data_IF_838409610053
#
_entry.id   IF_838409610053
#
_cell.length_a   1.000
_cell.length_b   1.000
_cell.length_c   1.000
_cell.angle_alpha   90.00
_cell.angle_beta   90.00
_cell.angle_gamma   90.00
#
_symmetry.space_group_name_H-M   'P 1'
#
loop_
_entity.id
_entity.type
_entity.pdbx_description
1 polymer ?
#
# COMPACT_ATOMS: atom_id res chain seq x y z
N UNK A 1 12.39 14.04 2.09
CA UNK A 1 13.36 12.59 1.73
C UNK A 1 11.94 12.66 0.26
N UNK A 2 10.64 13.00 -0.09
CA UNK A 2 10.06 12.88 -1.08
C UNK A 2 10.49 14.00 -1.96
N UNK A 3 11.00 15.13 -1.45
CA UNK A 3 11.18 16.39 -2.30
C UNK A 3 12.55 16.19 -3.46
N UNK A 4 13.20 15.46 -2.77
CA UNK A 4 14.76 14.74 -3.54
C UNK A 4 14.15 13.29 -4.31
N UNK A 5 12.76 13.51 -4.75
CA UNK A 5 12.44 12.19 -5.38
C UNK A 5 12.72 10.49 -4.90
N UNK A 6 13.57 10.73 -3.44
CA UNK A 6 13.72 9.06 -3.23
C UNK A 6 12.17 8.09 -2.82
N UNK A 7 11.94 7.00 -3.12
CA UNK A 7 11.24 6.13 -3.00
C UNK A 7 11.40 5.08 -1.82
N UNK A 8 10.72 4.25 -1.01
CA UNK A 8 10.96 3.13 -0.28
C UNK A 8 10.21 2.01 -0.61
N UNK A 9 11.45 0.60 -0.62
CA UNK A 9 10.38 -0.84 -0.72
C UNK A 9 11.26 -1.73 0.34
N UNK A 10 9.92 -2.23 1.74
CA UNK A 10 10.02 -2.89 2.75
C UNK A 10 11.06 -1.58 3.77
N UNK A 11 12.57 -2.17 3.91
CA UNK A 11 13.64 -1.48 4.56
C UNK A 11 14.31 -0.55 3.50
N UNK A 12 14.27 -0.48 2.52
CA UNK A 12 15.40 0.32 1.61
C UNK A 12 14.66 1.61 1.12
N UNK A 13 15.51 2.30 0.94
CA UNK A 13 15.22 3.53 0.63
C UNK A 13 15.95 3.79 -1.21
N UNK A 14 15.85 4.01 -2.30
CA UNK A 14 16.00 4.27 -3.54
C UNK A 14 15.68 5.11 -3.88
N UNK A 15 16.52 5.91 -5.09
CA UNK A 15 15.92 6.82 -6.24
C UNK A 15 16.53 6.81 -7.63
N UNK A 16 15.81 5.94 -8.60
CA UNK A 16 16.15 6.19 -9.74
C UNK A 16 17.13 6.61 -10.45
N UNK A 17 18.61 6.01 -10.89
CA UNK A 17 19.57 6.86 -11.49
C UNK A 17 19.80 6.29 -12.63
N UNK A 18 19.15 7.04 -13.91
CA UNK A 18 19.53 6.49 -15.26
C UNK A 18 20.09 7.65 -15.99
N UNK A 19 21.00 7.19 -16.63
CA UNK A 19 21.46 8.13 -17.39
C UNK A 19 20.92 8.57 -18.79
N UNK A 20 20.22 7.68 -19.17
CA UNK A 20 19.52 7.89 -20.49
C UNK A 20 17.54 7.60 -20.38
N UNK A 21 17.65 6.87 -19.15
CA UNK A 21 16.01 7.13 -19.19
C UNK A 21 15.48 8.11 -17.54
N UNK A 22 14.10 8.73 -18.28
CA UNK A 22 13.24 9.10 -17.57
C UNK A 22 12.10 9.03 -17.52
N UNK A 23 12.00 7.34 -17.46
CA UNK A 23 10.54 6.99 -17.28
C UNK A 23 9.86 7.62 -16.03
N UNK A 24 10.37 7.66 -14.52
CA UNK A 24 10.87 7.26 -13.43
C UNK A 24 10.19 8.70 -13.10
N UNK A 25 8.74 9.21 -13.15
CA UNK A 25 8.52 10.57 -13.18
C UNK A 25 7.48 10.07 -11.67
N UNK A 26 8.16 11.13 -11.12
CA UNK A 26 7.12 10.92 -9.39
C UNK A 26 5.86 11.89 -9.73
N UNK A 27 4.83 11.19 -9.57
CA UNK A 27 3.39 11.65 -9.02
C UNK A 27 3.22 12.51 -7.78
N UNK A 28 2.77 13.90 -7.97
CA UNK A 28 2.03 14.59 -7.44
C UNK A 28 0.71 14.32 -7.15
N UNK A 29 -0.33 14.23 -6.58
CA UNK A 29 -1.95 14.50 -6.67
C UNK A 29 -2.38 15.76 -5.76
N UNK A 30 -2.55 16.67 -6.43
CA UNK A 30 -3.14 18.06 -5.62
C UNK A 30 -4.86 17.62 -4.75
N UNK A 31 -4.47 16.98 -4.12
CA UNK A 31 -5.91 16.48 -3.01
C UNK A 31 -6.65 17.58 -2.73
N UNK A 32 -5.90 18.50 -2.12
CA UNK A 32 -6.79 20.04 -1.73
C UNK A 32 -7.68 20.31 -2.96
N UNK A 33 -7.57 20.04 -3.83
CA UNK A 33 -8.39 20.49 -5.23
C UNK A 33 -9.15 19.29 -6.29
N UNK A 34 -9.39 18.08 -5.26
CA UNK A 34 -9.45 16.82 -6.00
C UNK A 34 -11.47 17.54 -5.92
N UNK A 35 -11.96 16.80 -7.35
CA UNK A 35 -13.46 17.09 -7.09
C UNK A 35 -13.47 15.86 -8.27
N UNK A 36 -14.81 14.65 -7.27
CA UNK A 36 -14.91 13.56 -8.14
C UNK A 36 -15.60 13.90 -8.94
N UNK A 37 -14.93 12.88 -10.04
CA UNK A 37 -15.98 13.24 -11.61
C UNK A 37 -17.39 12.01 -11.46
N UNK A 38 -18.23 12.15 -11.95
CA UNK A 38 -18.82 11.10 -11.91
C UNK A 38 -19.25 10.09 -12.13
N UNK A 39 -18.34 9.30 -12.44
CA UNK A 39 -17.37 7.69 -12.16
C UNK A 39 -17.12 6.97 -10.60
N UNK A 40 -16.12 8.31 -10.40
CA UNK A 40 -15.50 8.42 -8.58
C UNK A 40 -16.73 8.65 -7.77
N UNK A 41 -17.70 9.39 -8.32
CA UNK A 41 -18.90 10.00 -7.30
C UNK A 41 -19.57 8.25 -6.66
N UNK A 42 -20.01 8.18 -8.03
CA UNK A 42 -20.42 6.42 -7.88
C UNK A 42 -20.00 5.40 -7.67
N UNK A 43 -18.88 5.55 -7.61
CA UNK A 43 -17.82 4.43 -6.63
C UNK A 43 -17.54 4.66 -5.59
N UNK A 44 -17.58 5.74 -5.05
CA UNK A 44 -17.49 6.26 -3.59
C UNK A 44 -19.14 5.97 -3.26
N UNK A 45 -19.80 6.53 -3.52
CA UNK A 45 -21.40 6.28 -3.40
C UNK A 45 -21.49 4.42 -3.22
N UNK A 46 -21.02 3.41 -4.11
CA UNK A 46 -21.36 1.84 -4.06
C UNK A 46 -20.54 1.32 -2.78
N UNK A 47 -19.44 1.75 -2.33
CA UNK A 47 -18.47 1.60 -1.29
C UNK A 47 -18.67 1.94 0.06
N UNK A 48 -20.15 2.45 0.61
CA UNK A 48 -20.07 3.01 1.83
C UNK A 48 -20.06 2.46 3.01
N UNK A 49 -20.70 1.32 2.30
CA UNK A 49 -20.90 -0.45 3.29
C UNK A 49 -19.51 -0.81 3.91
N UNK A 50 -18.12 -0.55 3.06
CA UNK A 50 -16.77 -0.61 3.12
C UNK A 50 -16.42 0.29 4.79
N UNK A 51 -15.75 -0.41 5.78
CA UNK A 51 -15.17 0.29 7.20
C UNK A 51 -13.80 -0.11 6.98
N UNK A 52 -13.20 0.95 7.16
CA UNK A 52 -11.99 1.41 6.93
C UNK A 52 -10.97 1.46 8.79
N UNK A 53 -10.47 0.79 9.10
CA UNK A 53 -9.68 0.95 10.09
C UNK A 53 -8.43 1.19 10.17
N UNK A 54 -7.73 1.85 11.06
CA UNK A 54 -6.09 2.54 11.32
C UNK A 54 -5.88 1.36 12.37
N UNK A 55 -4.33 0.52 12.35
CA UNK A 55 -4.08 -0.15 13.04
C UNK A 55 -2.69 -0.41 12.88
N UNK A 56 -1.86 -0.81 14.09
CA UNK A 56 -0.57 -0.57 14.43
C UNK A 56 0.35 -1.40 13.31
N UNK A 57 0.02 -2.69 13.60
CA UNK A 57 0.21 -3.71 12.55
C UNK A 57 -0.26 -4.38 11.59
N UNK A 58 0.29 -5.24 10.65
CA UNK A 58 -0.39 -6.27 9.87
C UNK A 58 -0.08 -7.61 9.85
N UNK A 59 0.88 -8.02 11.50
CA UNK A 59 1.60 -8.87 12.00
C UNK A 59 0.37 -10.27 12.23
N UNK A 60 -1.15 -10.30 12.77
CA UNK A 60 -1.86 -10.79 12.74
C UNK A 60 -2.05 -11.97 11.47
N UNK A 61 -2.87 -13.36 11.87
CA UNK A 61 -3.00 -14.37 10.99
C UNK A 61 -4.80 -13.92 9.95
N UNK A 62 -4.88 -13.03 10.40
CA UNK A 62 -6.27 -12.40 9.23
C UNK A 62 -5.57 -11.95 8.14
N UNK A 63 -4.75 -10.86 8.34
CA UNK A 63 -4.09 -10.30 7.09
C UNK A 63 -3.17 -10.95 6.46
N UNK A 64 -2.54 -12.04 7.45
CA UNK A 64 -1.24 -12.64 6.80
C UNK A 64 -1.96 -13.84 5.48
N UNK A 65 -3.11 -14.49 5.97
CA UNK A 65 -4.20 -14.93 5.21
C UNK A 65 -4.55 -14.41 4.03
N UNK A 66 -4.71 -12.94 4.06
CA UNK A 66 -5.11 -12.63 3.17
C UNK A 66 -4.14 -12.31 1.83
N UNK A 67 -2.62 -11.53 2.59
CA UNK A 67 -1.80 -11.62 1.61
C UNK A 67 -1.20 -13.19 1.04
N UNK A 68 -1.66 -14.17 1.76
CA UNK A 68 -1.22 -15.52 1.17
C UNK A 68 -2.06 -15.81 0.23
N UNK A 69 -3.47 -15.84 -0.02
CA UNK A 69 -4.40 -15.39 -0.67
C UNK A 69 -4.15 -14.54 -1.92
N UNK A 70 -3.40 -13.50 -1.75
CA UNK A 70 -3.08 -12.33 -2.87
C UNK A 70 -1.99 -13.21 -3.55
N UNK A 71 -0.71 -13.16 -3.00
CA UNK A 71 0.13 -13.89 -3.57
C UNK A 71 -0.01 -14.89 -4.82
N UNK A 72 -1.00 -15.91 -4.12
CA UNK A 72 -1.36 -17.37 -4.23
C UNK A 72 -2.00 -17.23 -6.13
N UNK A 73 -2.67 -15.93 -6.02
CA UNK A 73 -3.80 -15.71 -6.93
C UNK A 73 -3.02 -14.79 -8.18
N UNK A 74 -1.83 -13.90 -8.01
CA UNK A 74 -1.97 -12.88 -8.44
C UNK A 74 -0.11 -12.85 -9.15
N UNK A 75 0.39 -13.37 -8.25
CA UNK A 75 1.93 -13.52 -8.01
C UNK A 75 2.52 -14.79 -7.96
N UNK A 76 1.79 -16.17 -8.31
CA UNK A 76 2.28 -17.41 -8.10
C UNK A 76 3.47 -17.67 -8.96
N UNK A 77 3.52 -16.85 -10.36
CA UNK A 77 4.75 -16.61 -11.36
C UNK A 77 6.06 -15.59 -10.77
N UNK A 78 5.73 -14.59 -9.66
CA UNK A 78 7.00 -13.98 -9.42
C UNK A 78 7.58 -13.93 -8.25
N UNK A 79 8.61 -13.60 -7.84
CA UNK A 79 9.58 -13.61 -6.65
C UNK A 79 9.21 -13.45 -4.84
N UNK A 80 7.64 -13.96 -5.00
CA UNK A 80 7.17 -13.36 -3.65
C UNK A 80 6.42 -14.62 -3.25
N UNK A 81 6.48 -15.84 -4.54
CA UNK A 81 5.83 -16.96 -4.50
C UNK A 81 6.76 -18.71 -4.34
N UNK A 82 6.56 -19.16 -3.29
CA UNK A 82 4.92 -19.26 -2.89
C UNK A 82 5.13 -18.01 -1.84
N UNK A 83 4.06 -17.92 -0.60
CA UNK A 83 4.10 -16.96 0.64
C UNK A 83 4.59 -17.45 1.74
N UNK A 84 5.21 -16.32 2.11
CA UNK A 84 6.70 -16.75 3.53
C UNK A 84 6.07 -15.82 4.33
N UNK A 85 5.85 -16.14 5.60
CA UNK A 85 5.56 -15.29 6.69
C UNK A 85 6.89 -14.47 7.05
N UNK A 86 8.02 -14.76 6.98
CA UNK A 86 9.09 -14.11 7.76
C UNK A 86 9.38 -13.14 6.44
N UNK A 87 9.53 -13.20 5.04
CA UNK A 87 8.89 -12.24 4.21
C UNK A 87 8.31 -11.43 4.54
N UNK A 88 7.07 -11.93 4.46
CA UNK A 88 6.02 -10.90 4.82
C UNK A 88 5.92 -9.92 5.66
N UNK A 89 6.22 -10.29 6.89
CA UNK A 89 7.03 -10.10 7.95
C UNK A 89 8.05 -8.13 7.86
N UNK A 90 9.36 -9.04 7.33
CA UNK A 90 10.18 -8.12 7.11
C UNK A 90 10.00 -7.01 6.08
N UNK A 91 9.00 -7.45 5.29
CA UNK A 91 8.39 -6.22 3.86
C UNK A 91 7.30 -5.09 4.74
N UNK A 92 6.68 -5.94 5.32
CA UNK A 92 4.81 -4.66 5.18
C UNK A 92 5.31 -4.49 7.29
N UNK A 93 6.19 -5.59 8.22
CA UNK A 93 5.84 -4.59 9.61
C UNK A 93 6.88 -4.55 10.07
N UNK A 94 7.60 -4.47 9.36
CA UNK A 94 9.06 -3.05 9.71
C UNK A 94 8.68 -1.57 9.56
N UNK A 95 7.96 -1.25 10.60
CA UNK A 95 7.35 0.04 10.32
C UNK A 95 8.68 1.23 10.35
N UNK A 96 7.99 2.01 9.61
CA UNK A 96 8.84 3.20 10.43
C UNK A 96 8.02 4.22 11.17
N UNK A 97 8.81 5.44 11.42
CA UNK A 97 7.61 6.29 12.60
C UNK A 97 6.65 6.73 11.64
N UNK A 98 6.94 6.98 10.81
CA UNK A 98 5.99 7.41 9.61
C UNK A 98 4.58 6.61 9.08
N UNK A 99 4.98 5.59 9.35
CA UNK A 99 4.19 3.74 8.52
C UNK A 99 2.92 4.40 9.37
N UNK A 100 1.41 3.85 8.66
CA UNK A 100 0.23 3.48 9.14
C UNK A 100 -0.42 2.53 8.02
N UNK A 101 -1.13 1.37 8.88
CA UNK A 101 -1.86 0.31 8.70
C UNK A 101 -2.84 0.67 8.55
N UNK A 102 -3.65 -0.01 7.37
CA UNK A 102 -5.24 0.14 7.23
C UNK A 102 -5.83 -0.61 6.90
N UNK A 103 -7.20 -1.33 7.50
CA UNK A 103 -7.79 -2.96 7.07
C UNK A 103 -8.70 -2.23 6.83
N UNK A 104 -9.61 -2.45 5.18
CA UNK A 104 -10.67 -2.42 4.65
C UNK A 104 -11.84 -3.79 4.85
N UNK A 105 -12.77 -3.49 5.45
CA UNK A 105 -13.36 -5.15 6.13
C UNK A 105 -14.99 -4.64 5.10
N UNK A 106 -15.44 -5.96 4.24
CA UNK A 106 -16.63 -5.66 3.87
C UNK A 106 -17.63 -6.47 5.00
N UNK A 107 -18.60 -5.99 5.31
CA UNK A 107 -18.84 -6.46 6.82
C UNK A 107 -18.62 -6.73 7.85
N UNK A 108 -17.84 -8.05 7.63
CA UNK A 108 -16.69 -8.54 8.83
C UNK A 108 -15.71 -9.32 8.13
N UNK A 109 -15.82 -9.33 6.40
CA UNK A 109 -14.38 -9.59 5.85
C UNK A 109 -13.37 -9.06 5.98
N UNK A 110 -12.01 -9.53 5.95
CA UNK A 110 -10.97 -8.37 5.63
C UNK A 110 -10.65 -8.57 3.96
N UNK A 111 -10.94 -7.21 3.17
CA UNK A 111 -10.79 -7.63 2.08
C UNK A 111 -9.77 -6.63 1.42
N UNK A 112 -9.35 -5.74 2.16
CA UNK A 112 -7.83 -5.06 1.44
C UNK A 112 -6.68 -4.43 2.68
N UNK A 113 -5.75 -4.76 2.51
CA UNK A 113 -4.50 -3.98 3.42
C UNK A 113 -3.72 -2.64 2.75
N UNK A 114 -3.85 -1.70 3.47
CA UNK A 114 -3.07 -0.65 2.90
C UNK A 114 -1.65 0.05 3.96
N UNK A 115 -0.24 -0.28 3.17
CA UNK A 115 0.88 0.28 4.05
C UNK A 115 0.87 1.87 3.48
N UNK A 116 1.31 2.88 4.21
CA UNK A 116 1.03 3.96 3.83
C UNK A 116 2.26 4.99 4.47
N UNK A 117 2.88 5.69 4.44
CA UNK A 117 4.10 6.10 4.66
C UNK A 117 3.69 7.72 4.86
N UNK A 118 3.19 8.55 6.10
CA UNK A 118 2.50 9.95 6.23
C UNK A 118 4.33 10.75 6.47
N UNK A 119 4.27 11.55 5.41
CA UNK A 119 5.51 12.96 5.65
C UNK A 119 5.30 14.35 5.62
N UNK A 120 6.33 14.77 5.95
CA UNK A 120 6.03 16.24 6.32
C UNK A 120 5.97 16.74 4.62
N UNK A 121 6.42 16.42 3.71
CA UNK A 121 6.99 16.71 2.55
C UNK A 121 5.95 15.83 1.62
N UNK A 122 5.30 15.32 1.50
CA UNK A 122 4.26 14.15 1.40
C UNK A 122 3.16 13.71 1.54
#
# INVERSE_FOLDING_TARGET
MSLLGFRRSGSHIYRPHCTHCDACVPARIPVTQFQPRRGQARTWKRNQDLRVRRTESLSDDEAYGLYCRYIELRHADGDMYPPDREQYESFLNNAWDCTHYYRFYDSRSLVALAVVDELQDG
#
